data_IF_917476547714
#
_entry.id   IF_917476547714
#
_cell.length_a   1.000
_cell.length_b   1.000
_cell.length_c   1.000
_cell.angle_alpha   90.00
_cell.angle_beta   90.00
_cell.angle_gamma   90.00
#
_symmetry.space_group_name_H-M   'P 1'
#
loop_
_entity.id
_entity.type
_entity.pdbx_description
1 polymer ?
#
# COMPACT_ATOMS: atom_id res chain seq x y z
N UNK A 1 0.61 -6.07 -6.27
CA UNK A 1 1.21 -4.96 -5.77
C UNK A 1 2.08 -3.91 -6.82
N UNK A 2 2.76 -4.45 -7.86
CA UNK A 2 3.39 -3.17 -8.67
C UNK A 2 2.31 -2.30 -9.29
N UNK A 3 1.01 -2.48 -9.55
CA UNK A 3 -0.09 -1.95 -9.72
C UNK A 3 -0.43 -0.65 -8.87
N UNK A 4 -0.53 -1.39 -7.67
CA UNK A 4 -0.81 -0.30 -6.32
C UNK A 4 0.17 0.61 -6.00
N UNK A 5 1.13 0.00 -6.33
CA UNK A 5 2.94 1.32 -5.90
C UNK A 5 3.02 1.75 -6.66
N UNK A 6 2.77 1.90 -8.54
CA UNK A 6 2.61 2.86 -9.44
C UNK A 6 1.49 3.54 -8.85
N UNK A 7 -0.07 3.72 -9.19
CA UNK A 7 -1.01 4.30 -8.59
C UNK A 7 -0.20 5.53 -7.54
N UNK A 8 0.18 4.35 -6.10
CA UNK A 8 0.65 5.19 -5.04
C UNK A 8 1.09 6.14 -5.38
N UNK A 9 2.86 6.38 -5.93
CA UNK A 9 3.54 7.09 -6.70
C UNK A 9 3.06 8.09 -7.51
N UNK A 10 1.92 7.86 -8.25
CA UNK A 10 1.18 8.57 -9.57
C UNK A 10 0.57 9.76 -8.45
N UNK A 11 -0.46 9.23 -7.27
CA UNK A 11 -1.12 10.09 -6.64
C UNK A 11 0.06 11.09 -5.78
N UNK A 12 0.90 10.62 -5.56
CA UNK A 12 2.03 10.95 -4.60
C UNK A 12 2.56 12.50 -5.53
N UNK A 13 2.89 12.20 -6.68
CA UNK A 13 3.91 12.95 -7.63
C UNK A 13 2.72 13.93 -8.19
N UNK A 14 1.08 13.82 -8.43
CA UNK A 14 0.21 14.39 -8.79
C UNK A 14 0.43 15.51 -7.94
N UNK A 15 0.48 15.07 -6.36
CA UNK A 15 0.24 16.12 -5.23
C UNK A 15 1.53 17.07 -5.58
N UNK A 16 2.73 16.62 -5.80
CA UNK A 16 3.56 18.09 -5.92
C UNK A 16 3.23 18.86 -6.67
N UNK A 17 2.51 18.40 -8.25
CA UNK A 17 1.90 19.19 -9.13
C UNK A 17 0.95 19.97 -8.69
N UNK A 18 -0.06 19.43 -8.23
CA UNK A 18 -1.25 20.51 -7.63
C UNK A 18 -1.53 20.48 -6.41
N UNK A 19 -0.61 21.14 -5.49
CA UNK A 19 -1.24 21.56 -3.97
C UNK A 19 -2.42 21.77 -3.56
N UNK A 20 -2.66 22.63 -4.57
CA UNK A 20 -3.98 23.32 -3.96
C UNK A 20 -3.50 24.63 -2.97
N UNK A 21 -4.23 25.46 -2.02
CA UNK A 21 -3.90 26.95 -1.56
C UNK A 21 -3.05 25.88 -0.20
N UNK A 22 -1.98 25.13 0.20
CA UNK A 22 -1.51 25.09 1.16
C UNK A 22 0.24 24.66 0.88
N UNK A 23 0.66 25.22 1.85
CA UNK A 23 1.99 25.11 1.52
C UNK A 23 3.18 24.22 1.34
N UNK A 24 3.69 24.09 0.17
CA UNK A 24 4.11 22.72 -0.53
C UNK A 24 5.06 22.09 0.50
N UNK A 25 5.57 22.43 1.20
CA UNK A 25 6.59 21.50 2.39
C UNK A 25 5.62 20.44 3.22
N UNK A 26 5.02 21.49 4.23
CA UNK A 26 3.54 20.48 5.10
C UNK A 26 2.84 19.53 4.09
N UNK A 27 2.22 19.91 3.05
CA UNK A 27 1.27 19.03 1.86
C UNK A 27 2.46 17.73 1.69
N UNK A 28 3.54 17.98 1.89
CA UNK A 28 4.80 16.94 1.15
C UNK A 28 5.01 15.85 2.20
N UNK A 29 5.21 15.99 3.28
CA UNK A 29 6.01 15.46 4.75
C UNK A 29 4.27 14.61 5.16
N UNK A 30 3.03 15.30 5.30
CA UNK A 30 1.86 14.45 5.50
C UNK A 30 1.42 13.62 4.47
N UNK A 31 1.15 13.73 3.29
CA UNK A 31 1.25 12.85 2.20
C UNK A 31 2.72 11.40 1.56
N UNK A 32 3.55 12.06 2.60
CA UNK A 32 4.70 10.96 1.60
C UNK A 32 4.75 10.14 3.40
N UNK A 33 3.90 10.89 4.64
CA UNK A 33 3.70 9.65 5.28
C UNK A 33 2.39 8.35 5.26
N UNK A 34 1.64 9.09 4.75
CA UNK A 34 0.27 8.12 3.94
C UNK A 34 1.05 7.38 2.51
N UNK A 35 2.20 7.28 2.24
CA UNK A 35 2.43 6.66 1.58
C UNK A 35 3.58 5.61 1.91
N UNK A 36 4.24 5.88 2.94
CA UNK A 36 4.98 4.88 3.66
C UNK A 36 3.51 3.46 4.52
N UNK A 37 2.87 3.98 4.59
CA UNK A 37 1.75 3.32 5.11
C UNK A 37 1.55 2.22 4.09
N UNK A 38 1.19 2.77 3.02
CA UNK A 38 1.61 1.68 1.86
C UNK A 38 2.33 0.74 1.23
N UNK A 39 3.64 1.70 1.29
CA UNK A 39 4.83 0.69 0.98
C UNK A 39 4.91 -0.36 1.75
N UNK A 40 4.82 -0.49 3.76
CA UNK A 40 4.78 -0.94 4.11
C UNK A 40 3.65 -2.86 4.09
N UNK A 41 2.51 -2.28 3.52
CA UNK A 41 1.68 -3.41 3.03
C UNK A 41 2.38 -3.97 1.67
N UNK A 42 3.05 -3.04 0.90
CA UNK A 42 3.60 -3.70 -0.76
C UNK A 42 4.49 -4.28 0.02
N UNK A 43 5.73 -3.74 1.01
CA UNK A 43 6.79 -4.92 1.41
C UNK A 43 6.09 -5.81 1.29
N UNK A 44 4.76 -6.90 2.90
CA UNK A 44 4.22 -7.91 2.85
C UNK A 44 3.94 -8.50 1.89
N UNK A 45 2.83 -8.12 1.07
CA UNK A 45 2.46 -8.47 -0.69
C UNK A 45 3.56 -9.27 -1.24
N UNK A 46 4.92 -8.74 -2.00
CA UNK A 46 5.39 -8.66 -2.51
C UNK A 46 6.63 -10.34 -1.47
N UNK A 47 6.75 -10.30 -0.17
CA UNK A 47 7.20 -11.22 0.40
C UNK A 47 6.51 -12.80 0.16
N UNK A 48 5.24 -12.44 0.64
CA UNK A 48 4.03 -13.32 0.43
C UNK A 48 4.27 -14.08 -0.93
N UNK A 49 4.48 -13.24 -1.80
CA UNK A 49 4.56 -13.79 -3.53
C UNK A 49 5.85 -14.12 -3.59
N UNK A 50 6.51 -13.63 -3.11
CA UNK A 50 8.35 -14.21 -3.23
C UNK A 50 8.13 -15.77 -2.94
N UNK A 51 7.62 -16.04 -1.61
CA UNK A 51 7.71 -17.06 -0.87
C UNK A 51 6.69 -17.83 -1.83
N UNK A 52 5.56 -17.59 -2.27
CA UNK A 52 4.80 -18.46 -3.03
C UNK A 52 5.43 -19.15 -3.99
N UNK A 53 6.23 -17.69 -4.61
CA UNK A 53 6.96 -18.33 -6.11
C UNK A 53 8.16 -19.49 -5.63
N UNK A 54 8.96 -18.99 -4.49
CA UNK A 54 10.33 -20.04 -4.28
C UNK A 54 9.35 -21.57 -3.91
N UNK A 55 8.32 -21.53 -3.02
CA UNK A 55 7.75 -22.98 -2.99
C UNK A 55 6.96 -23.42 -3.85
N UNK A 56 6.20 -22.65 -4.15
CA UNK A 56 4.98 -23.51 -5.38
C UNK A 56 5.54 -23.54 -6.80
N UNK A 57 5.90 -22.63 -7.36
CA UNK A 57 6.82 -22.61 -8.68
C UNK A 57 7.55 -24.32 -8.73
N UNK A 58 8.95 -24.42 -8.06
CA UNK A 58 9.19 -25.30 -8.25
C UNK A 58 9.05 -26.80 -7.38
N UNK A 59 7.32 -27.05 -7.00
CA UNK A 59 7.67 -27.99 -6.35
C UNK A 59 6.45 -29.09 -7.64
N UNK A 60 6.96 -30.33 -6.98
CA UNK A 60 6.07 -31.28 -7.90
C UNK A 60 4.26 -31.44 -8.04
N UNK A 61 3.92 -30.16 -7.58
CA UNK A 61 2.79 -30.44 -7.31
C UNK A 61 1.78 -30.29 -9.01
N UNK A 62 0.38 -31.15 -8.95
CA UNK A 62 -0.13 -30.78 -10.12
C UNK A 62 -0.20 -29.59 -10.11
N UNK A 63 -0.25 -28.77 -11.49
CA UNK A 63 -0.80 -27.31 -12.18
C UNK A 63 -2.28 -26.83 -11.34
N UNK A 64 -3.17 -27.80 -11.41
CA UNK A 64 -4.67 -27.30 -10.90
C UNK A 64 -4.06 -26.75 -9.63
N UNK A 65 -3.04 -27.50 -8.28
CA UNK A 65 -3.18 -27.45 -7.44
C UNK A 65 -2.19 -25.95 -7.26
N UNK A 66 -0.80 -25.90 -7.79
CA UNK A 66 -0.69 -24.51 -8.01
C UNK A 66 -1.71 -22.91 -8.24
N UNK A 67 -2.30 -23.61 -8.93
CA UNK A 67 -3.31 -22.54 -9.39
C UNK A 67 -4.15 -21.85 -8.93
N UNK A 68 -4.95 -23.06 -7.75
CA UNK A 68 -5.52 -23.24 -6.42
C UNK A 68 -4.60 -22.51 -5.49
N UNK A 69 -3.82 -22.21 -5.26
CA UNK A 69 -2.67 -21.39 -4.35
C UNK A 69 -2.63 -19.80 -5.04
N UNK A 70 -2.27 -19.52 -6.37
CA UNK A 70 -1.78 -18.05 -6.43
C UNK A 70 -3.65 -17.70 -5.95
N UNK A 71 -4.80 -18.44 -7.13
CA UNK A 71 -6.09 -17.51 -6.62
C UNK A 71 -6.26 -17.50 -5.26
N UNK A 72 -6.02 -18.61 -4.27
CA UNK A 72 -6.30 -18.18 -2.84
C UNK A 72 -5.55 -17.00 -2.35
N UNK A 73 -4.49 -16.91 -2.68
CA UNK A 73 -3.54 -15.73 -2.37
C UNK A 73 -4.21 -14.21 -2.80
N UNK A 74 -4.80 -14.59 -4.01
CA UNK A 74 -5.20 -13.28 -4.88
C UNK A 74 -6.30 -13.02 -4.17
N UNK A 75 -7.23 -13.51 -3.98
CA UNK A 75 -8.70 -13.20 -3.40
C UNK A 75 -8.61 -13.09 -1.75
N UNK A 76 -7.96 -13.73 -1.10
CA UNK A 76 -7.31 -13.07 0.08
C UNK A 76 -7.07 -11.45 0.13
N UNK A 77 -5.98 -11.79 -0.92
CA UNK A 77 -5.30 -10.23 -1.01
C UNK A 77 -6.49 -9.24 -0.64
N UNK A 78 -7.62 -9.19 -2.02
CA UNK A 78 -8.68 -8.63 -2.38
C UNK A 78 -9.70 -8.30 -1.39
N UNK A 79 -10.04 -9.52 -0.74
CA UNK A 79 -11.29 -9.13 0.25
C UNK A 79 -10.44 -8.61 1.79
N UNK A 80 -9.09 -8.63 1.81
CA UNK A 80 -8.31 -7.63 2.83
C UNK A 80 -8.86 -6.10 2.53
N UNK A 81 -7.99 -6.26 1.37
CA UNK A 81 -8.11 -4.69 0.66
C UNK A 81 -9.55 -4.13 0.90
N UNK A 82 -10.40 -4.74 0.20
CA UNK A 82 -12.16 -4.07 0.04
C UNK A 82 -12.65 -3.97 1.67
N UNK A 83 -12.54 -5.02 2.53
CA UNK A 83 -12.82 -5.19 3.56
C UNK A 83 -12.39 -3.66 4.74
N UNK A 84 -10.99 -3.91 4.75
CA UNK A 84 -10.18 -2.97 5.55
C UNK A 84 -10.17 -1.46 4.73
N UNK A 85 -10.10 -1.53 3.68
CA UNK A 85 -10.08 -0.11 2.98
C UNK A 85 -11.64 0.38 2.95
N UNK A 86 -12.50 -0.20 2.36
CA UNK A 86 -14.51 0.25 2.58
C UNK A 86 -14.31 1.00 4.02
N UNK A 87 -13.72 0.14 5.32
CA UNK A 87 -13.73 0.38 6.90
C UNK A 87 -13.03 1.91 7.03
N UNK A 88 -11.86 2.05 6.50
CA UNK A 88 -10.70 3.15 6.43
C UNK A 88 -11.29 4.15 6.04
N UNK A 89 -11.85 3.96 4.89
CA UNK A 89 -12.46 5.00 3.89
C UNK A 89 -13.53 5.41 4.26
N UNK A 90 -14.54 5.15 4.76
CA UNK A 90 -15.79 5.37 5.96
C UNK A 90 -15.76 5.93 7.17
N UNK A 91 -14.57 5.20 7.93
CA UNK A 91 -13.76 6.40 9.02
C UNK A 91 -13.26 7.46 8.40
N UNK A 92 -12.91 7.74 7.52
CA UNK A 92 -12.02 8.81 7.32
C UNK A 92 -10.76 8.79 7.31
N UNK A 93 -9.63 7.13 7.59
CA UNK A 93 -8.47 7.48 7.53
C UNK A 93 -7.96 7.65 6.48
N UNK A 94 -6.78 8.44 6.52
CA UNK A 94 -6.21 8.91 5.52
C UNK A 94 -4.86 8.20 5.21
N UNK A 95 -4.63 7.06 6.57
CA UNK A 95 -3.44 6.79 6.30
C UNK A 95 -2.18 6.99 7.18
N UNK A 96 -2.58 8.06 7.81
CA UNK A 96 -1.29 9.65 8.50
C UNK A 96 -1.23 8.54 9.80
N UNK A 97 0.15 8.78 10.48
CA UNK A 97 0.52 7.62 11.72
C UNK A 97 0.12 9.14 12.66
N UNK A 98 -0.63 8.85 13.01
CA UNK A 98 -0.96 9.98 14.39
C UNK A 98 -0.23 10.23 15.13
N UNK A 99 0.86 9.94 15.55
CA UNK A 99 2.23 10.15 16.32
C UNK A 99 3.21 10.78 16.07
N UNK A 100 3.28 11.71 14.19
CA UNK A 100 4.85 11.83 14.07
C UNK A 100 4.68 13.74 14.61
N UNK A 101 5.90 13.70 15.59
CA UNK A 101 6.49 14.86 15.80
C UNK A 101 6.12 16.01 15.38
N UNK A 102 5.24 17.08 15.90
CA UNK A 102 4.73 18.12 15.36
C UNK A 102 6.71 19.12 15.10
N UNK A 103 7.08 19.73 13.86
CA UNK A 103 7.91 20.49 13.73
C UNK A 103 7.24 21.38 13.34
N UNK A 104 7.41 22.15 15.21
CA UNK A 104 7.12 23.49 15.17
C UNK A 104 7.92 24.30 14.50
N UNK A 105 7.78 25.37 14.00
CA UNK A 105 8.69 26.00 12.79
C UNK A 105 9.27 27.04 14.16
N UNK A 106 10.38 26.30 14.37
CA UNK A 106 11.83 27.47 15.37
C UNK A 106 12.18 28.52 14.41
N UNK A 107 11.60 29.54 15.43
CA UNK A 107 11.51 31.16 14.40
C UNK A 107 13.11 31.28 14.53
#
# INVERSE_FOLDING_TARGET
AVFLAAAAGMRLGWSVISPGDRPRGQLLAERGRAVMSVAGGLVVVLLISGLIEALVTPSPLPTWARITVGVTAEIAFLAYVFHFGAKASRAGETGDIDDAPDVVPTA
#
